data_IF_242432329312
#
_entry.id   IF_242432329312
#
_cell.length_a   1.000
_cell.length_b   1.000
_cell.length_c   1.000
_cell.angle_alpha   90.00
_cell.angle_beta   90.00
_cell.angle_gamma   90.00
#
_symmetry.space_group_name_H-M   'P 1'
#
loop_
_entity.id
_entity.type
_entity.pdbx_description
1 polymer ?
#
# COMPACT_ATOMS: atom_id res chain seq x y z
N UNK A 1 -0.30 -10.64 -17.74
CA UNK A 1 -1.57 -9.87 -17.27
C UNK A 1 -1.05 -8.96 -16.67
N UNK A 2 -1.29 -7.63 -17.07
CA UNK A 2 -0.66 -6.26 -16.17
C UNK A 2 -1.98 -5.86 -15.02
N UNK A 3 -2.01 -5.80 -13.50
CA UNK A 3 -2.69 -5.82 -12.52
C UNK A 3 -2.30 -4.48 -12.60
N UNK A 4 -3.61 -3.66 -12.47
CA UNK A 4 -3.45 -2.08 -11.66
C UNK A 4 -2.61 -2.18 -10.64
N UNK A 5 -1.52 -1.64 -10.37
CA UNK A 5 -0.85 -1.45 -9.02
C UNK A 5 -0.95 -0.08 -8.62
N UNK A 6 -0.33 0.24 -7.63
CA UNK A 6 -0.43 1.94 -6.97
C UNK A 6 1.09 2.02 -6.88
N UNK A 7 1.39 3.34 -7.22
CA UNK A 7 3.06 3.75 -7.46
C UNK A 7 3.21 4.91 -7.13
N UNK A 8 4.06 4.92 -5.55
CA UNK A 8 4.60 6.26 -5.35
C UNK A 8 5.81 5.85 -4.58
N UNK A 9 6.70 7.15 -4.51
CA UNK A 9 8.48 7.24 -4.63
C UNK A 9 9.32 5.60 -4.84
N UNK A 10 8.93 5.23 -6.22
CA UNK A 10 9.64 3.89 -6.85
C UNK A 10 8.87 2.86 -6.01
N UNK A 11 8.10 2.55 -4.94
CA UNK A 11 7.49 1.15 -4.17
C UNK A 11 6.21 1.16 -4.89
N UNK A 12 5.64 0.17 -4.95
CA UNK A 12 4.83 -0.26 -5.94
C UNK A 12 3.82 -1.34 -4.64
N UNK A 13 2.50 -1.16 -5.23
CA UNK A 13 1.42 -2.01 -4.61
C UNK A 13 0.51 -2.38 -4.77
N UNK A 14 0.15 -3.88 -4.31
CA UNK A 14 -1.24 -4.33 -5.45
C UNK A 14 -2.22 -3.69 -4.88
N UNK A 15 -3.52 -4.38 -5.34
CA UNK A 15 -4.73 -3.60 -4.97
C UNK A 15 -5.61 -5.31 -5.19
N UNK A 16 -6.25 -4.99 -4.18
CA UNK A 16 -7.43 -6.38 -3.68
C UNK A 16 -8.62 -5.84 -3.25
N UNK A 17 -9.86 -6.92 -2.84
CA UNK A 17 -10.98 -6.50 -2.51
C UNK A 17 -11.01 -7.15 -1.77
N UNK A 18 -11.78 -6.60 -0.01
CA UNK A 18 -12.26 -7.86 0.64
C UNK A 18 -13.63 -8.07 0.59
N UNK A 19 -14.46 -8.76 0.35
CA UNK A 19 -16.11 -8.62 0.25
C UNK A 19 -16.71 -8.69 1.74
N UNK A 20 -15.78 -9.58 2.71
CA UNK A 20 -15.96 -9.27 3.95
C UNK A 20 -16.23 -8.09 4.76
N UNK A 21 -14.79 -7.57 4.72
CA UNK A 21 -14.23 -6.24 5.16
C UNK A 21 -15.25 -5.16 4.39
N UNK A 22 -15.85 -5.01 3.24
CA UNK A 22 -15.76 -4.26 2.24
C UNK A 22 -14.76 -2.85 1.98
N UNK A 23 -13.90 -3.37 1.60
CA UNK A 23 -12.53 -2.72 1.87
C UNK A 23 -11.95 -3.33 0.41
N UNK A 24 -11.12 -2.60 0.06
CA UNK A 24 -9.53 -2.52 -0.67
C UNK A 24 -8.50 -2.35 0.42
N UNK A 25 -7.46 -3.26 -0.17
CA UNK A 25 -6.63 -3.59 0.76
C UNK A 25 -5.21 -3.87 0.18
N UNK A 26 -3.90 -3.53 0.24
CA UNK A 26 -3.10 -4.37 -0.36
C UNK A 26 -1.51 -4.19 0.46
N UNK A 27 -0.22 -4.33 0.06
CA UNK A 27 0.94 -4.16 0.77
C UNK A 27 1.53 -4.01 -0.27
N UNK A 28 2.80 -2.85 0.23
CA UNK A 28 3.85 -2.69 -0.05
C UNK A 28 5.08 -3.82 -0.85
N UNK A 29 5.13 -4.00 -2.19
CA UNK A 29 5.78 -4.16 -2.77
C UNK A 29 7.39 -4.26 -2.76
N UNK A 30 8.16 -5.36 -2.68
CA UNK A 30 9.85 -5.24 -2.83
C UNK A 30 10.24 -4.77 -1.94
N UNK A 31 10.14 -4.96 -0.32
CA UNK A 31 10.67 -4.19 0.93
C UNK A 31 11.12 -5.69 1.72
N UNK A 32 11.68 -5.12 3.03
CA UNK A 32 12.16 -5.90 3.49
C UNK A 32 10.88 -5.72 4.91
N UNK A 33 10.10 -6.89 4.99
CA UNK A 33 9.20 -6.62 5.70
C UNK A 33 7.92 -7.41 5.15
N UNK A 34 6.87 -6.83 5.72
CA UNK A 34 5.34 -6.50 5.38
C UNK A 34 4.87 -4.99 5.99
N UNK A 35 4.32 -4.64 5.21
CA UNK A 35 3.69 -3.01 5.24
C UNK A 35 2.21 -3.00 4.43
N UNK A 36 1.32 -3.02 4.87
CA UNK A 36 0.00 -3.12 4.88
C UNK A 36 -1.33 -1.72 4.50
N UNK A 37 -1.79 -1.75 3.46
CA UNK A 37 -2.62 -0.30 3.56
C UNK A 37 -3.87 -1.01 3.17
N UNK A 38 -5.12 0.04 3.62
CA UNK A 38 -6.37 -0.25 3.30
C UNK A 38 -7.21 1.16 3.01
N UNK A 39 -8.97 0.56 2.58
CA UNK A 39 -9.36 1.54 1.89
C UNK A 39 -11.03 1.49 2.20
N UNK A 40 -11.58 1.68 2.28
CA UNK A 40 -13.19 2.14 2.02
C UNK A 40 -13.55 2.51 0.59
N UNK A 41 -12.29 3.55 0.05
CA UNK A 41 -12.52 4.22 -1.42
C UNK A 41 -11.19 4.19 -1.98
N UNK A 42 -11.51 4.34 -3.48
CA UNK A 42 -10.25 4.45 -3.97
C UNK A 42 -9.37 5.42 -3.53
N UNK A 43 -9.41 6.88 -2.97
CA UNK A 43 -8.83 7.54 -2.35
C UNK A 43 -8.36 7.56 -1.47
N UNK A 44 -9.02 6.56 -0.39
CA UNK A 44 -8.65 6.18 1.04
C UNK A 44 -7.36 5.17 0.77
N UNK A 45 -7.65 4.22 0.35
CA UNK A 45 -6.37 3.44 -0.39
C UNK A 45 -5.50 3.88 -0.89
N UNK A 46 -5.20 4.85 -1.85
CA UNK A 46 -4.42 5.75 -2.25
C UNK A 46 -3.57 6.61 -1.13
N UNK A 47 -4.41 7.12 -0.46
CA UNK A 47 -3.82 8.23 0.57
C UNK A 47 -3.05 7.25 2.14
N UNK A 48 -3.54 6.29 2.20
CA UNK A 48 -2.83 5.02 3.18
C UNK A 48 -1.39 4.76 2.54
N UNK A 49 -1.88 3.97 1.03
CA UNK A 49 -0.73 3.51 0.65
C UNK A 49 0.55 4.10 0.89
N UNK A 50 0.37 6.09 0.24
CA UNK A 50 1.16 6.90 0.28
C UNK A 50 1.84 6.98 1.88
N UNK A 51 0.92 6.96 2.67
CA UNK A 51 1.04 7.15 4.17
C UNK A 51 2.48 5.85 4.10
N UNK A 52 2.12 4.67 4.26
CA UNK A 52 2.45 3.52 4.63
C UNK A 52 3.73 3.01 3.89
N UNK A 53 4.23 3.70 2.91
CA UNK A 53 5.47 3.99 2.27
C UNK A 53 6.46 5.32 2.81
N UNK A 54 5.77 6.51 3.36
CA UNK A 54 6.27 7.64 3.97
C UNK A 54 7.13 6.77 5.45
N UNK A 55 6.28 6.24 6.27
CA UNK A 55 6.47 5.71 7.10
C UNK A 55 7.78 4.30 7.16
N UNK A 56 7.55 3.49 6.23
CA UNK A 56 8.49 2.43 5.99
C UNK A 56 9.93 3.24 5.72
N UNK A 57 10.09 4.23 4.87
CA UNK A 57 11.39 5.19 4.31
C UNK A 57 11.62 5.97 5.80
N UNK A 58 11.04 6.17 6.95
CA UNK A 58 11.25 6.80 7.55
C UNK A 58 11.49 5.83 8.48
N UNK A 59 11.33 4.56 8.66
CA UNK A 59 11.81 3.81 9.40
C UNK A 59 12.87 3.09 9.07
N UNK A 60 13.41 3.05 7.85
CA UNK A 60 14.78 2.97 7.31
C UNK A 60 15.35 3.88 7.34
N UNK A 61 15.26 5.61 7.57
CA UNK A 61 16.35 6.34 7.79
C UNK A 61 16.71 6.04 9.41
N UNK A 62 15.99 5.85 10.27
CA UNK A 62 16.33 6.08 11.75
C UNK A 62 16.90 4.21 12.45
N UNK A 63 17.34 3.82 11.11
CA UNK A 63 18.32 2.69 11.54
C UNK A 63 19.83 2.79 11.50
#
# INVERSE_FOLDING_TARGET
MSGKLLYYKGYTGDINYSQEDDCYYGVVKDITGLVSYEGSTWENLEKDFRGAVDDYLTFQETL
#
